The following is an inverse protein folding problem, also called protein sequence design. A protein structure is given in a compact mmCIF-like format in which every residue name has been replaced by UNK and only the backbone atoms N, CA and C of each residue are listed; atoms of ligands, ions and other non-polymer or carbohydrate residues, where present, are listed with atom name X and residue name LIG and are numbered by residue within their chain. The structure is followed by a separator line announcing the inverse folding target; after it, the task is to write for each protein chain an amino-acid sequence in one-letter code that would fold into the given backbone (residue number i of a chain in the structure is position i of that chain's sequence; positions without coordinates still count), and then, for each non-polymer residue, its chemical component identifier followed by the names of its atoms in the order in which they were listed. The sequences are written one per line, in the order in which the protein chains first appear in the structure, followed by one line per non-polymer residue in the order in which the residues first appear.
data_IF_709480033402
#
_entry.id   IF_709480033402
#
_cell.length_a   1.000
_cell.length_b   1.000
_cell.length_c   1.000
_cell.angle_alpha   90.00
_cell.angle_beta   90.00
_cell.angle_gamma   90.00
#
_symmetry.space_group_name_H-M   'P 1'
#
loop_
_entity.id
_entity.type
_entity.pdbx_description
1 polymer ?
#
# COMPACT_ATOMS: atom_id res chain seq x y z
N UNK A 1 23.50 -21.29 -4.90
CA UNK A 1 23.08 -20.50 -4.58
C UNK A 1 23.52 -19.35 -4.11
N UNK A 2 23.93 -17.74 -4.69
CA UNK A 2 24.73 -17.31 -3.69
C UNK A 2 24.02 -16.36 -2.88
N UNK A 3 24.50 -16.89 -1.28
CA UNK A 3 24.42 -16.54 -0.06
C UNK A 3 24.17 -14.66 -0.75
N UNK A 4 22.81 -14.41 -0.30
CA UNK A 4 22.81 -12.96 -0.08
C UNK A 4 23.37 -12.13 0.92
N UNK A 5 24.25 -11.33 1.19
CA UNK A 5 24.92 -10.41 1.98
C UNK A 5 24.43 -9.86 2.50
N UNK A 6 23.90 -10.20 3.33
CA UNK A 6 23.09 -8.76 4.48
C UNK A 6 23.73 -7.53 5.33
N UNK A 7 23.61 -6.71 4.70
CA UNK A 7 23.90 -5.18 5.31
C UNK A 7 22.79 -4.92 5.84
N UNK A 8 22.68 -4.34 7.23
CA UNK A 8 21.46 -4.24 8.08
C UNK A 8 22.39 -3.33 9.14
N UNK A 9 23.59 -2.53 9.19
CA UNK A 9 24.07 -1.82 10.06
C UNK A 9 22.86 -0.68 10.75
N UNK A 10 22.67 -0.28 9.78
CA UNK A 10 21.83 1.16 10.20
C UNK A 10 21.06 0.19 11.73
N UNK A 11 19.88 -0.50 11.06
CA UNK A 11 19.18 -1.03 11.78
C UNK A 11 19.72 -1.72 13.53
N UNK A 12 20.85 -2.49 13.07
CA UNK A 12 21.36 -2.85 14.05
C UNK A 12 22.03 -1.81 14.89
N UNK A 13 22.28 -0.38 14.51
CA UNK A 13 22.45 0.61 15.70
C UNK A 13 21.21 1.32 15.94
N UNK A 14 20.16 1.14 15.44
CA UNK A 14 19.05 1.45 15.93
C UNK A 14 18.32 0.56 16.78
N UNK A 15 18.83 -0.70 17.01
CA UNK A 15 18.26 -1.58 17.87
C UNK A 15 18.90 -1.64 19.19
N UNK A 16 20.24 -1.67 19.03
CA UNK A 16 21.50 -0.79 20.21
C UNK A 16 20.98 0.70 20.88
N UNK A 17 20.74 1.39 20.51
CA UNK A 17 20.21 2.66 20.92
C UNK A 17 18.78 3.13 21.25
N UNK A 18 18.13 1.69 20.85
CA UNK A 18 16.39 1.35 21.34
C UNK A 18 16.04 0.59 22.78
N UNK A 19 17.78 -0.19 22.57
CA UNK A 19 18.10 -1.05 24.08
C UNK A 19 18.87 -0.11 25.38
N UNK A 20 19.38 1.06 24.96
CA UNK A 20 19.89 1.72 25.52
C UNK A 20 21.33 1.64 25.68
N UNK A 21 22.14 0.27 24.96
CA UNK A 21 23.09 -0.65 24.78
C UNK A 21 24.80 0.29 24.52
N UNK A 22 25.11 -0.06 25.27
CA UNK A 22 26.91 0.68 24.70
C UNK A 22 27.05 -0.47 23.66
N UNK A 23 27.99 -0.13 22.68
CA UNK A 23 28.75 -0.90 21.66
C UNK A 23 29.42 -2.06 22.16
N UNK A 24 30.22 -1.66 23.40
CA UNK A 24 31.02 -3.28 23.97
C UNK A 24 29.98 -3.91 24.54
N UNK A 25 28.82 -3.86 25.24
CA UNK A 25 27.90 -4.35 25.56
C UNK A 25 26.97 -5.14 25.21
N UNK A 26 26.38 -4.47 24.22
CA UNK A 26 25.87 -5.17 22.71
C UNK A 26 27.05 -5.68 21.95
N UNK A 27 27.96 -5.81 21.66
CA UNK A 27 28.98 -7.04 20.92
C UNK A 27 28.98 -8.04 22.15
N UNK A 28 29.08 -7.90 23.32
CA UNK A 28 29.05 -9.26 24.27
C UNK A 28 28.07 -9.72 24.10
N UNK A 29 26.94 -9.26 24.24
CA UNK A 29 25.43 -9.63 24.06
C UNK A 29 25.56 -10.82 22.90
N UNK A 30 25.81 -10.13 21.53
CA UNK A 30 25.99 -10.97 19.99
C UNK A 30 26.41 -12.00 19.71
N UNK A 31 27.74 -12.53 20.94
CA UNK A 31 29.16 -13.41 20.85
C UNK A 31 29.82 -12.64 19.98
N UNK A 32 30.14 -11.39 19.61
CA UNK A 32 30.83 -10.81 18.75
C UNK A 32 31.85 -9.52 18.87
N UNK A 33 33.49 -9.68 18.20
CA UNK A 33 34.04 -8.42 18.99
C UNK A 33 33.35 -7.29 18.84
N UNK A 34 34.10 -6.05 19.38
CA UNK A 34 33.80 -4.31 19.38
C UNK A 34 34.11 -4.15 18.18
N UNK A 35 35.43 -4.46 17.26
CA UNK A 35 35.18 -4.46 16.03
C UNK A 35 34.75 -4.63 14.77
N UNK A 36 34.53 -6.05 15.30
CA UNK A 36 33.73 -6.80 14.28
C UNK A 36 31.90 -5.86 14.20
N UNK A 37 31.44 -5.95 15.63
CA UNK A 37 30.34 -4.91 15.50
C UNK A 37 30.11 -4.05 15.19
N UNK A 38 31.40 -3.23 15.25
CA UNK A 38 31.71 -2.03 14.72
C UNK A 38 31.94 -1.74 12.80
N UNK A 39 32.41 -3.01 12.47
CA UNK A 39 32.29 -2.82 10.86
C UNK A 39 30.56 -3.46 10.76
N UNK A 40 30.19 -4.20 10.90
CA UNK A 40 28.59 -3.84 10.70
C UNK A 40 27.58 -3.39 11.15
N UNK A 41 27.70 -2.31 12.39
CA UNK A 41 26.95 -0.96 12.04
C UNK A 41 27.28 0.25 11.53
N UNK A 42 28.57 -0.23 10.72
CA UNK A 42 28.93 0.74 9.63
C UNK A 42 28.88 0.61 8.08
N UNK A 43 28.22 -0.66 7.80
CA UNK A 43 27.90 -1.50 6.86
C UNK A 43 29.30 -1.81 6.00
N UNK A 44 30.61 -1.91 6.55
CA UNK A 44 31.49 -2.28 6.27
C UNK A 44 31.58 -4.12 5.87
N UNK A 45 31.01 -5.06 6.65
CA UNK A 45 30.46 -5.85 6.93
C UNK A 45 29.16 -6.44 6.82
N UNK A 46 29.01 -7.60 6.22
CA UNK A 46 27.54 -7.91 6.39
C UNK A 46 26.95 -8.71 7.48
N UNK A 47 26.28 -8.52 8.33
CA UNK A 47 25.61 -9.23 9.15
C UNK A 47 25.79 -11.07 9.03
N UNK A 48 26.39 -11.65 9.87
CA UNK A 48 26.29 -13.24 10.07
C UNK A 48 25.46 -13.55 10.34
N UNK A 49 24.89 -14.66 9.90
CA UNK A 49 23.68 -15.75 10.38
C UNK A 49 23.42 -15.80 12.03
N UNK A 50 24.80 -16.21 12.51
CA UNK A 50 25.04 -16.34 13.85
C UNK A 50 24.51 -14.83 14.98
N UNK A 51 25.37 -13.59 14.18
CA UNK A 51 24.37 -12.27 15.11
C UNK A 51 23.17 -12.23 14.72
N UNK A 52 22.07 -12.70 13.64
CA UNK A 52 20.65 -12.64 13.20
C UNK A 52 20.19 -13.68 14.84
N UNK A 53 20.91 -14.83 14.31
CA UNK A 53 20.10 -16.16 15.64
C UNK A 53 20.45 -15.29 17.09
N UNK A 54 21.87 -14.44 17.05
CA UNK A 54 21.71 -13.96 18.60
C UNK A 54 20.59 -12.99 18.90
N UNK A 55 20.49 -11.91 17.90
CA UNK A 55 19.38 -10.82 18.07
C UNK A 55 18.19 -11.14 18.28
N UNK A 56 17.92 -12.66 17.85
CA UNK A 56 16.33 -13.50 17.75
C UNK A 56 16.65 -13.77 19.28
N UNK A 57 17.41 -14.74 19.70
CA UNK A 57 17.44 -15.18 21.66
C UNK A 57 17.81 -14.20 21.98
N UNK A 58 18.39 -13.21 22.28
CA UNK A 58 18.83 -12.39 23.35
C UNK A 58 18.12 -11.32 23.38
N UNK A 59 17.53 -10.99 22.42
CA UNK A 59 16.36 -10.00 22.36
C UNK A 59 14.49 -10.31 21.71
N UNK A 60 14.62 -11.44 21.64
CA UNK A 60 13.29 -11.29 21.00
C UNK A 60 13.00 -10.47 20.09
N UNK A 61 14.17 -10.71 19.01
CA UNK A 61 14.00 -9.27 17.62
C UNK A 61 13.69 -10.20 16.44
N UNK A 62 12.21 -10.04 15.73
CA UNK A 62 11.72 -10.84 15.00
C UNK A 62 13.06 -10.44 13.65
N UNK A 63 13.21 -11.62 13.58
CA UNK A 63 14.39 -11.86 12.07
C UNK A 63 13.80 -11.26 10.57
N UNK A 64 12.41 -11.48 10.82
CA UNK A 64 11.83 -10.25 9.39
C UNK A 64 12.01 -8.61 9.75
N UNK A 65 11.81 -8.17 10.52
CA UNK A 65 12.19 -7.46 10.53
C UNK A 65 14.02 -6.69 10.39
N UNK A 66 14.56 -7.84 10.22
CA UNK A 66 16.12 -7.24 9.36
C UNK A 66 15.73 -7.68 8.16
N UNK A 67 15.13 -8.03 7.16
CA UNK A 67 14.64 -8.36 6.13
C UNK A 67 14.77 -6.85 5.41
N UNK A 68 15.64 -6.99 4.08
CA UNK A 68 15.86 -6.03 3.18
C UNK A 68 14.73 -5.25 2.14
N UNK A 69 13.50 -5.34 3.24
CA UNK A 69 12.31 -4.71 2.35
C UNK A 69 12.36 -3.94 2.52
N UNK A 70 12.63 -2.84 3.26
CA UNK A 70 12.78 -1.38 3.36
C UNK A 70 13.64 -0.85 2.24
N UNK A 71 15.30 -1.65 2.64
CA UNK A 71 15.86 -1.20 1.56
C UNK A 71 16.01 -1.59 0.01
N UNK A 72 15.22 -2.53 -0.62
CA UNK A 72 15.00 -2.72 -1.42
C UNK A 72 13.74 -2.00 -2.39
N UNK A 73 12.78 -1.41 -1.17
CA UNK A 73 11.74 -0.67 -1.45
C UNK A 73 12.88 0.97 -2.22
N UNK A 74 13.03 1.60 -1.02
CA UNK A 74 14.26 2.65 -1.40
C UNK A 74 14.90 2.56 -2.57
N UNK A 75 15.37 1.12 -3.08
CA UNK A 75 16.52 1.40 -4.46
C UNK A 75 15.57 1.02 -5.43
N UNK A 76 13.99 0.63 -5.27
CA UNK A 76 12.92 0.86 -6.50
C UNK A 76 12.53 2.47 -6.74
N UNK A 77 12.35 3.06 -5.37
CA UNK A 77 11.96 4.13 -5.54
C UNK A 77 12.97 5.48 -6.29
N UNK A 78 13.98 4.65 -5.74
CA UNK A 78 15.46 6.15 -6.12
C UNK A 78 15.88 5.50 -8.08
N UNK A 79 15.26 4.29 -8.42
CA UNK A 79 15.53 3.93 -9.51
C UNK A 79 14.37 4.86 -10.31
N UNK A 80 13.32 4.74 -9.45
CA UNK A 80 11.97 5.59 -10.22
C UNK A 80 12.03 6.77 -10.47
N UNK A 81 13.05 7.69 -9.66
CA UNK A 81 13.58 8.80 -9.27
C UNK A 81 14.30 9.20 -10.57
N UNK A 82 16.04 8.53 -10.48
CA UNK A 82 16.69 8.62 -11.49
C UNK A 82 16.32 8.41 -12.88
N UNK A 83 15.61 7.41 -13.27
CA UNK A 83 14.99 7.67 -14.81
C UNK A 83 14.38 8.68 -15.17
N UNK A 84 14.03 9.94 -14.72
CA UNK A 84 13.31 11.29 -14.82
C UNK A 84 14.13 11.58 -15.78
N UNK A 85 14.28 12.13 -16.77
CA UNK A 85 15.22 13.18 -17.82
C UNK A 85 15.91 14.00 -17.03
N UNK A 86 15.85 14.88 -15.72
CA UNK A 86 16.72 15.79 -15.19
C UNK A 86 17.92 15.42 -14.75
N UNK A 87 17.50 13.97 -14.80
CA UNK A 87 19.43 13.53 -14.38
C UNK A 87 19.67 12.82 -15.77
N UNK A 88 21.24 13.32 -16.27
CA UNK A 88 21.95 13.15 -17.13
C UNK A 88 22.60 11.62 -17.06
N UNK A 89 23.02 11.06 -15.91
CA UNK A 89 23.33 9.61 -15.97
C UNK A 89 22.35 8.80 -14.64
N UNK A 90 22.36 7.52 -14.95
CA UNK A 90 21.71 7.05 -13.78
C UNK A 90 22.28 5.95 -13.00
N UNK A 91 22.94 6.03 -11.99
CA UNK A 91 23.51 5.36 -11.04
C UNK A 91 23.51 3.54 -11.33
N UNK A 92 24.50 2.81 -11.61
CA UNK A 92 24.06 1.22 -11.49
C UNK A 92 23.49 1.22 -10.44
N UNK A 93 22.82 0.02 -10.16
CA UNK A 93 22.39 -0.85 -9.44
C UNK A 93 22.73 -0.91 -7.86
N UNK A 94 24.38 -1.03 -8.11
CA UNK A 94 24.88 -1.71 -7.13
C UNK A 94 25.30 -0.64 -5.81
N UNK A 95 25.25 0.78 -6.42
CA UNK A 95 25.46 2.00 -6.31
C UNK A 95 24.24 2.56 -5.21
N UNK A 96 22.97 2.05 -5.89
CA UNK A 96 21.79 2.44 -5.26
C UNK A 96 21.47 1.23 -3.80
N UNK A 97 21.82 0.34 -4.18
CA UNK A 97 22.38 -0.62 -2.63
C UNK A 97 22.74 -0.12 -2.13
N UNK A 98 23.87 0.68 -2.14
CA UNK A 98 24.84 0.86 -0.72
C UNK A 98 24.28 2.21 -0.56
N UNK A 99 23.43 3.16 -1.85
CA UNK A 99 22.95 4.38 -0.74
C UNK A 99 22.29 4.09 0.28
N UNK A 100 20.96 3.11 -0.49
CA UNK A 100 19.52 2.60 0.44
C UNK A 100 20.32 2.02 2.07
N UNK A 101 21.77 1.08 1.37
CA UNK A 101 21.80 0.53 3.49
C UNK A 101 22.83 1.64 3.93
N UNK A 102 23.43 2.23 3.54
CA UNK A 102 24.74 2.96 4.25
C UNK A 102 23.97 4.83 4.77
N UNK A 103 22.95 4.66 3.50
CA UNK A 103 23.08 6.19 3.75
C UNK A 103 21.40 6.70 3.35
N UNK A 104 20.08 5.82 4.29
CA UNK A 104 18.73 5.76 3.79
C UNK A 104 18.43 7.63 3.98
N UNK A 105 18.72 8.17 5.28
CA UNK A 105 18.15 9.47 5.12
C UNK A 105 18.62 10.21 4.23
N UNK A 106 20.07 10.19 3.21
CA UNK A 106 20.46 10.88 1.85
C UNK A 106 19.19 10.44 0.93
N UNK A 107 19.27 9.01 0.53
CA UNK A 107 18.41 8.62 -0.26
C UNK A 107 17.05 8.85 -0.42
N UNK A 108 16.31 8.82 0.93
CA UNK A 108 14.92 9.91 1.32
C UNK A 108 15.01 11.30 1.01
N UNK A 109 15.73 12.13 1.21
CA UNK A 109 16.22 13.68 0.85
C UNK A 109 15.75 13.73 -0.59
N UNK A 110 16.54 12.66 -1.27
CA UNK A 110 16.96 12.62 -2.67
C UNK A 110 15.34 12.47 -3.20
N UNK A 111 14.58 11.52 -2.59
CA UNK A 111 13.40 11.09 -3.04
C UNK A 111 12.35 12.47 -2.65
N UNK A 112 12.72 12.89 -2.04
CA UNK A 112 11.85 14.19 -1.33
C UNK A 112 11.75 15.71 -2.67
N UNK A 113 13.57 15.78 -2.64
CA UNK A 113 13.71 16.80 -3.77
C UNK A 113 13.42 16.47 -5.25
N UNK A 114 13.43 15.41 -5.71
CA UNK A 114 12.89 14.80 -6.78
C UNK A 114 11.23 15.11 -7.13
N UNK A 115 10.75 14.88 -6.10
CA UNK A 115 8.94 15.07 -5.85
C UNK A 115 8.56 16.61 -6.01
N UNK A 116 9.67 17.26 -5.12
CA UNK A 116 8.92 18.51 -5.29
C UNK A 116 9.64 19.40 -6.70
N UNK A 117 10.49 18.64 -7.23
CA UNK A 117 10.93 19.44 -8.72
C UNK A 117 10.04 18.49 -9.69
N UNK A 118 9.40 17.83 -9.60
CA UNK A 118 8.01 17.42 -10.56
C UNK A 118 7.46 17.93 -10.34
N UNK A 119 6.51 18.17 -9.11
CA UNK A 119 5.68 19.06 -8.49
C UNK A 119 5.30 20.62 -9.51
N UNK A 120 7.20 20.84 -9.07
CA UNK A 120 7.36 22.34 -9.76
C UNK A 120 6.76 22.10 -11.35
N UNK A 121 7.35 21.02 -11.82
CA UNK A 121 6.89 20.70 -13.49
C UNK A 121 5.60 20.57 -13.55
N UNK A 122 4.92 19.80 -13.39
CA UNK A 122 3.43 19.81 -13.49
C UNK A 122 2.63 21.31 -13.10
N UNK A 123 2.64 21.86 -12.10
CA UNK A 123 2.22 23.34 -11.76
C UNK A 123 2.52 24.37 -13.16
N UNK A 124 4.27 24.18 -13.57
CA UNK A 124 4.76 24.95 -14.83
C UNK A 124 4.01 24.34 -16.36
N UNK A 125 3.61 23.36 -16.20
CA UNK A 125 2.47 22.45 -17.41
C UNK A 125 1.07 23.27 -17.41
N UNK A 126 0.59 22.81 -16.19
CA UNK A 126 -0.73 23.27 -15.53
C UNK A 126 -0.77 25.11 -15.60
N UNK A 127 -0.11 25.70 -15.24
CA UNK A 127 0.07 27.37 -15.93
C UNK A 127 -0.06 27.73 -17.39
N UNK A 128 0.45 27.00 -18.38
CA UNK A 128 0.61 26.82 -19.57
C UNK A 128 -0.57 26.92 -19.86
N UNK A 129 -1.37 25.83 -19.39
CA UNK A 129 -2.80 25.70 -19.85
C UNK A 129 -3.88 26.47 -19.57
N UNK A 130 -3.75 27.15 -18.58
CA UNK A 130 -4.43 28.39 -17.88
C UNK A 130 -3.61 29.51 -17.45
N UNK A 131 -3.71 30.30 -18.87
CA UNK A 131 -3.09 31.80 -18.53
C UNK A 131 -4.24 32.51 -17.60
N UNK A 132 -4.17 32.11 -16.33
CA UNK A 132 -4.98 33.32 -15.69
C UNK A 132 -4.81 32.81 -14.06
N UNK A 133 -4.20 32.46 -13.07
CA UNK A 133 -4.54 32.64 -11.68
C UNK A 133 -2.81 32.02 -10.92
N UNK A 134 -2.15 33.09 -10.66
CA UNK A 134 -1.10 32.40 -9.97
C UNK A 134 -1.43 31.84 -8.52
N UNK A 135 -0.48 31.26 -7.70
CA UNK A 135 -0.36 31.47 -6.29
C UNK A 135 0.41 29.63 -5.85
N UNK A 136 1.40 29.54 -5.33
CA UNK A 136 2.21 29.60 -4.32
C UNK A 136 2.66 28.15 -3.86
N UNK A 137 3.75 28.35 -3.58
CA UNK A 137 4.70 27.57 -2.27
C UNK A 137 4.72 26.07 -2.61
N UNK A 138 6.40 25.48 -3.05
CA UNK A 138 6.41 23.88 -2.88
C UNK A 138 6.19 23.41 -1.45
N UNK A 139 4.94 23.00 -1.49
CA UNK A 139 4.88 21.87 -0.32
C UNK A 139 4.41 20.78 -1.53
N UNK A 140 4.86 19.34 -0.68
CA UNK A 140 4.24 17.93 -0.91
C UNK A 140 2.55 18.22 -1.25
N UNK A 141 2.38 17.71 -2.32
CA UNK A 141 0.65 17.22 -2.10
C UNK A 141 -0.08 16.29 -0.73
N UNK A 142 -0.75 17.47 -0.14
CA UNK A 142 -1.46 17.05 0.97
C UNK A 142 -1.83 15.26 0.78
N UNK A 143 -1.93 14.61 -0.21
CA UNK A 143 -2.35 13.05 -0.92
C UNK A 143 -1.20 12.45 -0.34
N UNK A 144 -0.10 13.11 -0.88
CA UNK A 144 1.45 12.31 -1.08
C UNK A 144 1.62 11.92 0.24
N UNK A 145 1.85 13.32 1.19
CA UNK A 145 1.87 13.00 2.51
C UNK A 145 0.99 11.49 3.26
N UNK A 146 0.21 11.89 2.89
CA UNK A 146 -1.33 10.78 3.90
C UNK A 146 -0.84 9.63 3.02
N UNK A 147 -0.61 9.54 1.90
CA UNK A 147 -0.10 8.15 0.74
C UNK A 147 0.87 7.23 1.96
N UNK A 148 2.33 8.18 1.99
CA UNK A 148 4.08 8.22 2.47
C UNK A 148 3.38 7.25 4.34
N UNK A 149 2.28 8.14 4.53
CA UNK A 149 2.21 8.17 5.96
C UNK A 149 1.40 6.33 6.25
N UNK A 150 0.62 6.26 5.66
CA UNK A 150 -0.16 4.74 5.19
C UNK A 150 0.61 3.81 5.15
N UNK A 151 1.58 3.77 3.92
CA UNK A 151 2.64 2.47 3.24
C UNK A 151 3.68 2.59 4.33
N UNK A 152 4.05 4.00 5.28
CA UNK A 152 5.28 3.86 6.71
C UNK A 152 4.54 2.38 7.47
N UNK A 153 3.38 2.73 7.93
CA UNK A 153 2.77 1.84 8.84
C UNK A 153 2.62 0.32 8.22
N UNK A 154 3.50 0.22 6.87
CA UNK A 154 2.17 -1.20 6.34
C UNK A 154 1.09 -1.13 6.37
N UNK A 155 0.08 -0.25 6.36
CA UNK A 155 -0.97 -0.44 6.39
C UNK A 155 -1.97 -1.09 7.39
N UNK A 156 -1.45 -1.73 8.60
CA UNK A 156 -1.24 -1.41 9.87
C UNK A 156 -1.08 -0.65 10.93
N UNK A 157 -2.26 -0.14 11.52
CA UNK A 157 -2.56 0.48 12.58
C UNK A 157 -2.85 0.20 14.10
N UNK A 158 -1.93 -0.30 14.60
CA UNK A 158 -2.22 -1.48 15.98
C UNK A 158 -3.41 -0.89 16.60
N UNK A 159 -3.13 0.61 17.28
CA UNK A 159 -3.84 1.23 18.12
C UNK A 159 -5.50 1.29 17.63
N UNK A 160 -5.86 2.12 16.52
CA UNK A 160 -6.84 2.25 16.22
C UNK A 160 -7.61 0.62 15.05
N UNK A 161 -7.16 -0.13 14.97
CA UNK A 161 -7.39 -1.79 14.45
C UNK A 161 -7.87 -2.04 15.77
N UNK A 162 -7.27 -1.99 17.10
CA UNK A 162 -7.43 -2.86 17.87
C UNK A 162 -8.72 -1.65 19.02
N UNK A 163 -8.85 -0.58 18.76
CA UNK A 163 -9.57 0.32 19.41
C UNK A 163 -11.30 -0.30 18.20
N UNK A 164 -11.23 -0.16 17.02
CA UNK A 164 -12.12 -0.77 16.36
C UNK A 164 -12.65 -2.26 16.55
N UNK A 165 -11.50 -2.76 16.64
CA UNK A 165 -11.99 -4.55 17.25
C UNK A 165 -13.22 -4.53 18.65
N UNK A 166 -12.27 -3.88 19.84
CA UNK A 166 -12.68 -3.34 20.92
C UNK A 166 -14.13 -3.07 20.62
N UNK A 167 -14.57 -2.14 20.08
CA UNK A 167 -16.10 -1.64 19.44
C UNK A 167 -16.91 -2.62 19.11
N UNK A 168 -16.30 -3.21 17.65
CA UNK A 168 -17.52 -4.61 17.23
C UNK A 168 -17.63 -5.81 18.24
N UNK A 169 -16.58 -6.04 19.21
CA UNK A 169 -16.87 -6.68 20.57
C UNK A 169 -17.84 -6.48 21.36
N UNK A 170 -17.84 -5.53 21.81
CA UNK A 170 -19.11 -4.49 23.02
C UNK A 170 -20.45 -4.64 22.23
N UNK A 171 -20.35 -4.52 21.09
CA UNK A 171 -21.43 -4.87 20.27
C UNK A 171 -21.91 -6.16 20.17
N UNK A 172 -21.54 -7.28 20.19
CA UNK A 172 -21.87 -8.26 19.62
C UNK A 172 -21.80 -8.78 21.81
N UNK A 173 -21.38 -8.62 22.51
CA UNK A 173 -21.28 -8.89 24.09
C UNK A 173 -22.86 -8.57 24.12
N UNK A 174 -23.54 -7.38 23.72
CA UNK A 174 -24.92 -6.99 23.33
C UNK A 174 -26.10 -7.62 22.10
N UNK A 175 -25.36 -8.50 21.89
CA UNK A 175 -26.16 -9.12 20.50
C UNK A 175 -26.30 -7.97 19.53
N UNK A 176 -25.32 -7.02 19.01
CA UNK A 176 -25.85 -5.99 17.55
C UNK A 176 -24.62 -6.53 17.14
N UNK A 177 -24.69 -5.65 16.06
CA UNK A 177 -23.54 -5.57 14.70
C UNK A 177 -22.68 -4.38 14.92
N UNK A 178 -22.00 -4.19 14.36
CA UNK A 178 -21.40 -2.99 14.26
C UNK A 178 -21.95 -1.64 14.50
N UNK A 179 -22.71 -1.77 12.91
CA UNK A 179 -23.98 -0.85 12.49
C UNK A 179 -24.93 -0.60 13.63
N UNK A 180 -25.55 -1.74 14.37
CA UNK A 180 -26.63 -1.48 15.82
C UNK A 180 -25.90 -0.57 16.37
N UNK A 181 -24.71 -1.11 17.45
CA UNK A 181 -23.46 -0.86 17.74
C UNK A 181 -23.54 0.53 17.58
N UNK A 182 -23.48 0.84 16.32
CA UNK A 182 -23.14 2.82 16.24
C UNK A 182 -24.11 3.56 15.79
N UNK A 183 -25.07 2.86 15.89
CA UNK A 183 -26.72 3.89 16.66
C UNK A 183 -27.02 3.65 17.79
N UNK A 184 -26.67 2.59 18.21
CA UNK A 184 -26.88 2.89 19.61
C UNK A 184 -26.01 4.11 20.48
N UNK A 185 -24.56 3.97 20.29
CA UNK A 185 -23.88 5.18 20.20
C UNK A 185 -24.10 6.32 20.48
N UNK A 186 -24.94 6.36 18.98
CA UNK A 186 -25.30 8.22 18.39
C UNK A 186 -26.60 8.53 19.36
N UNK A 187 -26.91 7.25 19.79
CA UNK A 187 -28.77 7.50 20.92
C UNK A 187 -28.26 8.04 21.83
N UNK A 188 -27.52 7.00 22.32
CA UNK A 188 -26.41 7.50 23.86
C UNK A 188 -26.26 8.80 24.14
N UNK A 189 -25.53 9.14 22.61
CA UNK A 189 -25.05 10.46 22.97
C UNK A 189 -26.35 11.60 22.73
N UNK A 190 -27.69 11.59 22.29
CA UNK A 190 -28.10 12.40 21.78
C UNK A 190 -28.41 13.08 20.51
N UNK A 191 -27.59 12.23 19.30
CA UNK A 191 -27.46 12.20 18.02
C UNK A 191 -28.18 11.56 17.26
N UNK A 192 -29.47 12.60 16.96
CA UNK A 192 -30.39 11.95 16.05
C UNK A 192 -30.17 11.29 14.69
N UNK A 193 -29.86 10.24 14.13
CA UNK A 193 -29.35 9.50 12.75
C UNK A 193 -31.12 9.85 11.99
N UNK A 194 -30.80 10.44 10.69
CA UNK A 194 -31.15 10.59 9.59
C UNK A 194 -31.00 9.86 8.44
N UNK A 195 -31.58 9.05 7.87
CA UNK A 195 -32.14 8.37 6.41
C UNK A 195 -32.58 9.18 5.13
N UNK A 196 -31.80 10.05 4.79
CA UNK A 196 -32.20 10.85 3.26
C UNK A 196 -31.80 10.69 2.10
N UNK A 197 -31.94 10.97 1.08
CA UNK A 197 -32.31 10.97 0.09
C UNK A 197 -31.38 12.25 -0.52
N UNK A 198 -30.06 12.17 -0.27
CA UNK A 198 -29.36 13.61 -0.18
C UNK A 198 -28.26 13.13 -1.46
N UNK A 199 -27.54 13.69 -2.15
CA UNK A 199 -26.26 13.82 -2.89
C UNK A 199 -24.87 13.63 -2.18
N UNK A 200 -25.07 14.19 -0.87
CA UNK A 200 -23.99 13.96 0.27
C UNK A 200 -23.90 12.67 0.87
N UNK A 201 -22.73 11.86 0.43
CA UNK A 201 -22.65 10.70 1.43
C UNK A 201 -23.56 10.35 2.80
N UNK A 202 -22.75 11.36 3.73
CA UNK A 202 -23.01 11.72 4.75
C UNK A 202 -22.74 13.39 5.45
N UNK A 203 -23.72 13.69 5.67
CA UNK A 203 -22.90 15.06 7.07
C UNK A 203 -23.53 15.25 8.46
N UNK A 204 -23.14 15.68 9.22
CA UNK A 204 -23.07 15.52 10.27
C UNK A 204 -23.31 17.20 11.09
N UNK A 205 -24.44 17.82 11.70
CA UNK A 205 -24.18 18.86 12.29
C UNK A 205 -24.28 18.66 13.85
N UNK A 206 -23.58 19.65 14.36
CA UNK A 206 -22.61 19.53 15.71
C UNK A 206 -23.41 20.13 16.73
N UNK A 207 -24.23 21.80 15.93
CA UNK A 207 -25.38 22.83 16.42
C UNK A 207 -27.04 21.49 17.20
N UNK A 208 -27.23 21.00 15.64
CA UNK A 208 -28.92 20.42 15.70
C UNK A 208 -28.18 18.72 16.39
N UNK A 209 -27.21 18.83 16.53
CA UNK A 209 -26.90 17.16 16.95
C UNK A 209 -27.90 16.26 15.77
N UNK A 210 -27.77 16.72 14.87
CA UNK A 210 -28.33 15.46 13.74
C UNK A 210 -27.03 14.97 12.29
N UNK A 211 -27.18 13.26 12.45
CA UNK A 211 -26.75 12.91 11.76
C UNK A 211 -26.94 12.26 10.28
N UNK A 212 -27.08 12.58 9.59
CA UNK A 212 -28.05 12.47 8.01
C UNK A 212 -26.80 11.80 7.22
N UNK A 213 -27.73 10.57 6.88
CA UNK A 213 -27.00 9.46 5.74
C UNK A 213 -27.66 9.24 4.47
N UNK A 214 -26.96 9.37 3.59
CA UNK A 214 -27.75 9.19 2.26
C UNK A 214 -27.92 8.01 1.99
N UNK A 215 -29.43 7.21 1.41
CA UNK A 215 -30.31 6.06 1.02
C UNK A 215 -29.66 5.87 -0.52
N UNK A 216 -29.28 6.56 -0.93
CA UNK A 216 -28.84 5.97 -2.64
C UNK A 216 -27.46 5.12 -2.46
N UNK A 217 -26.69 4.87 -1.74
CA UNK A 217 -25.20 3.91 -1.74
C UNK A 217 -26.17 2.47 -0.83
N UNK A 218 -25.61 1.38 -1.62
CA UNK A 218 -25.73 0.20 -1.12
C UNK A 218 -25.37 0.24 0.13
N UNK A 219 -26.15 -0.41 1.20
CA UNK A 219 -26.16 -0.57 2.64
C UNK A 219 -24.96 -0.82 3.22
N UNK A 220 -23.89 -1.52 2.81
CA UNK A 220 -22.80 -1.46 2.93
C UNK A 220 -21.79 -0.65 2.91
N UNK A 221 -22.33 0.45 2.10
CA UNK A 221 -21.81 1.90 1.77
C UNK A 221 -21.92 2.89 3.55
N UNK A 222 -23.43 2.30 3.40
CA UNK A 222 -24.11 3.59 4.52
C UNK A 222 -23.52 2.86 5.80
N UNK A 223 -23.42 2.24 6.17
CA UNK A 223 -22.94 1.14 7.39
C UNK A 223 -21.87 1.61 7.11
N UNK A 224 -20.48 1.76 6.49
CA UNK A 224 -19.47 2.18 6.82
C UNK A 224 -19.43 3.81 6.72
N UNK A 225 -20.38 4.65 6.15
CA UNK A 225 -19.80 6.02 6.59
C UNK A 225 -20.89 5.85 7.97
N UNK A 226 -21.63 5.18 8.85
CA UNK A 226 -22.06 5.63 9.86
C UNK A 226 -20.93 4.90 10.95
N UNK A 227 -19.79 4.25 10.64
CA UNK A 227 -19.29 3.71 11.48
C UNK A 227 -17.74 4.68 11.07
N UNK A 228 -17.47 5.51 9.98
CA UNK A 228 -16.36 6.58 9.77
C UNK A 228 -16.72 8.07 10.80
N UNK A 229 -18.21 8.19 10.95
CA UNK A 229 -18.78 9.19 11.89
C UNK A 229 -18.38 8.85 12.98
N UNK A 230 -18.89 7.50 13.57
CA UNK A 230 -18.35 6.92 15.09
C UNK A 230 -17.07 7.45 15.43
N UNK A 231 -15.99 6.58 14.05
CA UNK A 231 -14.66 6.77 14.72
C UNK A 231 -14.20 8.07 14.96
N UNK A 232 -14.82 9.44 14.10
CA UNK A 232 -14.74 10.95 14.48
C UNK A 232 -15.17 11.09 15.59
N UNK A 233 -16.26 10.91 16.29
CA UNK A 233 -17.15 11.10 16.85
C UNK A 233 -16.59 10.60 18.99
N UNK A 234 -16.13 9.36 18.25
CA UNK A 234 -15.39 8.60 19.87
C UNK A 234 -13.98 8.07 19.63
N UNK A 235 -13.17 7.96 18.92
CA UNK A 235 -12.18 8.20 18.97
C UNK A 235 -10.96 9.06 18.42
N UNK A 236 -11.39 10.83 18.63
CA UNK A 236 -11.18 11.77 18.23
C UNK A 236 -9.74 11.97 18.77
N UNK A 237 -9.64 11.26 20.17
CA UNK A 237 -7.96 11.55 20.62
C UNK A 237 -7.04 10.22 20.60
N UNK A 238 -7.94 9.26 20.25
CA UNK A 238 -6.95 8.40 19.72
C UNK A 238 -6.30 8.51 18.28
N UNK A 239 -7.25 9.24 17.41
CA UNK A 239 -6.85 9.60 15.95
C UNK A 239 -5.57 10.59 16.20
N UNK A 240 -6.10 11.69 16.55
CA UNK A 240 -4.85 12.74 16.95
C UNK A 240 -3.48 12.16 17.22
N UNK A 241 -3.24 11.08 18.37
CA UNK A 241 -2.64 10.93 19.10
C UNK A 241 -1.72 9.77 17.70
N UNK A 242 -2.60 9.22 16.87
CA UNK A 242 -1.62 8.65 15.81
C UNK A 242 -1.22 9.88 14.84
N UNK A 243 -1.52 10.65 14.45
CA UNK A 243 -1.47 11.85 13.24
C UNK A 243 -0.36 12.32 14.33
N UNK A 244 -0.06 12.52 15.55
CA UNK A 244 1.21 13.09 16.06
C UNK A 244 2.39 13.04 15.59
N UNK A 245 2.34 11.15 15.68
CA UNK A 245 3.71 10.84 15.13
C UNK A 245 3.87 10.59 13.68
N UNK A 246 2.75 10.88 12.68
CA UNK A 246 3.18 11.31 11.23
C UNK A 246 3.62 12.26 10.90
N UNK A 247 3.96 13.73 11.98
CA UNK A 247 4.63 15.03 11.62
C UNK A 247 3.83 15.17 10.17
N UNK A 248 2.64 15.15 10.00
CA UNK A 248 2.58 15.86 8.65
C UNK A 248 2.76 17.74 8.40
N UNK A 249 3.76 18.28 7.64
CA UNK A 249 3.75 18.79 7.39
C UNK A 249 2.84 20.20 6.80
N UNK A 250 1.51 19.63 6.50
CA UNK A 250 0.65 20.37 5.87
C UNK A 250 -0.73 19.88 6.73
N UNK A 251 -1.68 21.01 7.47
CA UNK A 251 -3.49 20.78 7.89
C UNK A 251 -4.33 20.00 6.86
N UNK A 252 -4.04 20.47 5.82
CA UNK A 252 -4.77 19.59 4.70
C UNK A 252 -4.27 18.03 5.07
N UNK A 253 -3.04 17.87 4.86
CA UNK A 253 -2.48 16.59 4.93
C UNK A 253 -2.93 15.84 6.29
N UNK A 254 -2.72 16.30 7.28
CA UNK A 254 -3.51 16.00 8.63
C UNK A 254 -4.85 15.45 8.51
N UNK A 255 -5.46 17.00 8.42
CA UNK A 255 -6.96 16.33 8.14
C UNK A 255 -7.07 15.12 7.24
N UNK A 256 -6.93 15.29 5.82
CA UNK A 256 -6.73 14.56 5.37
C UNK A 256 -6.47 12.50 5.54
N UNK A 257 -5.84 12.25 6.28
CA UNK A 257 -4.85 11.71 7.37
C UNK A 257 -5.97 11.06 8.04
N UNK A 258 -6.76 11.88 9.32
CA UNK A 258 -7.35 11.81 10.03
C UNK A 258 -8.90 10.79 9.38
N UNK A 259 -9.18 12.13 8.41
CA UNK A 259 -10.40 10.81 7.59
C UNK A 259 -9.89 9.48 7.10
N UNK A 260 -8.73 9.30 6.92
CA UNK A 260 -7.57 8.27 6.34
C UNK A 260 -7.73 7.39 7.51
N UNK A 261 -7.81 7.90 8.87
CA UNK A 261 -7.71 6.87 9.99
C UNK A 261 -9.08 6.05 10.65
N UNK A 262 -10.30 7.39 10.38
CA UNK A 262 -11.44 7.41 10.54
C UNK A 262 -11.83 5.96 9.61
N UNK A 263 -11.63 6.23 8.12
CA UNK A 263 -11.62 5.40 7.24
C UNK A 263 -11.70 3.98 7.69
N UNK A 264 -10.18 3.24 8.23
CA UNK A 264 -9.88 2.04 8.61
C UNK A 264 -10.27 1.78 9.83
N UNK A 265 -10.65 2.70 10.92
CA UNK A 265 -11.64 2.50 11.65
C UNK A 265 -12.66 1.67 11.59
N UNK A 266 -13.60 2.38 10.87
CA UNK A 266 -14.45 2.10 10.14
C UNK A 266 -14.60 0.28 9.54
N UNK A 267 -13.54 0.03 8.54
CA UNK A 267 -13.29 -1.27 8.06
C UNK A 267 -13.11 -2.48 9.14
N UNK A 268 -11.78 -1.71 10.06
CA UNK A 268 -11.88 -2.55 10.75
C UNK A 268 -12.88 -3.16 11.63
N UNK A 269 -13.63 -1.86 12.17
CA UNK A 269 -15.08 -2.54 12.80
C UNK A 269 -16.14 -3.26 12.38
N UNK A 270 -16.36 -3.29 11.01
CA UNK A 270 -17.17 -3.77 10.07
C UNK A 270 -16.45 -5.31 9.95
N UNK A 271 -15.10 -5.35 9.70
CA UNK A 271 -14.02 -6.78 9.61
C UNK A 271 -13.40 -6.81 10.79
N UNK A 272 -13.84 -7.21 12.23
CA UNK A 272 -12.76 -7.29 13.08
C UNK A 272 -11.84 -8.25 13.04
N UNK A 273 -10.34 -8.11 13.18
CA UNK A 273 -8.85 -8.88 12.92
C UNK A 273 -9.23 -10.17 13.00
N UNK A 274 -9.13 -10.71 14.24
CA UNK A 274 -9.08 -11.99 14.33
C UNK A 274 -10.32 -13.11 14.12
N UNK A 275 -11.72 -12.48 13.52
CA UNK A 275 -12.79 -12.87 13.53
C UNK A 275 -12.61 -12.99 11.90
N UNK A 276 -12.02 -11.78 11.13
CA UNK A 276 -11.98 -11.54 9.72
C UNK A 276 -10.80 -12.68 9.25
N UNK A 277 -9.96 -12.76 9.60
CA UNK A 277 -8.60 -13.47 9.45
C UNK A 277 -9.07 -14.96 9.74
N UNK A 278 -9.54 -15.26 10.94
CA UNK A 278 -10.25 -16.76 10.97
C UNK A 278 -11.24 -17.02 9.79
N UNK A 279 -12.05 -16.46 9.83
CA UNK A 279 -12.73 -16.58 8.06
C UNK A 279 -12.67 -16.44 6.92
N UNK A 280 -11.41 -15.75 6.98
CA UNK A 280 -10.69 -15.56 5.68
C UNK A 280 -9.94 -17.01 5.30
N UNK A 281 -8.98 -17.75 6.51
CA UNK A 281 -8.62 -19.00 6.59
C UNK A 281 -9.45 -20.10 5.95
N UNK A 282 -10.70 -19.70 6.54
CA UNK A 282 -11.67 -21.18 6.55
C UNK A 282 -12.28 -21.18 5.06
N UNK A 283 -12.54 -19.92 4.31
CA UNK A 283 -13.17 -19.99 3.04
C UNK A 283 -12.13 -19.95 1.82
N UNK A 284 -10.81 -20.03 2.79
CA UNK A 284 -9.28 -19.95 2.11
C UNK A 284 -9.45 -19.00 0.64
N UNK A 285 -9.43 -17.44 1.83
CA UNK A 285 -9.44 -16.07 1.04
C UNK A 285 -10.57 -16.20 -0.33
N UNK A 286 -11.67 -16.13 0.01
CA UNK A 286 -12.87 -16.34 -0.94
C UNK A 286 -13.73 -15.08 -0.98
N UNK A 287 -13.34 -14.19 -1.32
CA UNK A 287 -13.34 -12.48 -1.25
C UNK A 287 -15.30 -12.58 -1.36
N UNK A 288 -16.16 -13.40 -2.08
CA UNK A 288 -17.66 -13.29 -2.50
C UNK A 288 -18.26 -14.00 -0.95
N UNK A 289 -17.37 -14.62 -0.26
CA UNK A 289 -17.85 -15.36 0.84
C UNK A 289 -17.33 -14.92 1.85
N UNK A 290 -16.45 -14.16 2.09
CA UNK A 290 -16.04 -12.91 2.92
C UNK A 290 -17.46 -11.57 3.10
N UNK A 291 -17.48 -11.23 1.46
CA UNK A 291 -18.33 -10.39 1.60
C UNK A 291 -19.94 -10.48 2.01
N UNK A 292 -20.02 -11.73 1.83
CA UNK A 292 -21.71 -12.06 2.38
C UNK A 292 -21.64 -12.20 3.49
N UNK A 293 -20.20 -12.85 4.09
CA UNK A 293 -20.85 -13.31 5.68
C UNK A 293 -20.67 -11.79 6.87
N UNK A 294 -19.94 -10.90 6.02
CA UNK A 294 -20.30 -9.80 6.50
C UNK A 294 -20.49 -8.22 6.50
N UNK A 295 -21.26 -8.91 5.12
CA UNK A 295 -22.24 -7.66 4.98
C UNK A 295 -21.41 -6.60 4.02
N UNK A 296 -20.15 -6.72 3.81
CA UNK A 296 -19.62 -5.66 3.29
C UNK A 296 -19.35 -6.28 1.58
N UNK A 297 -18.92 -4.71 0.90
CA UNK A 297 -18.33 -5.24 -0.69
C UNK A 297 -16.69 -5.52 -0.62
N UNK A 298 -16.72 -6.04 -1.77
CA UNK A 298 -15.53 -6.81 -2.27
C UNK A 298 -14.71 -5.81 -2.54
N UNK A 299 -14.51 -4.91 -2.40
CA UNK A 299 -13.43 -3.48 -2.38
C UNK A 299 -13.19 -3.62 -0.94
N UNK A 300 -13.84 -3.35 0.33
CA UNK A 300 -13.86 -3.40 1.43
C UNK A 300 -12.98 -5.04 2.06
N UNK A 301 -13.79 -5.62 1.78
CA UNK A 301 -13.14 -7.16 2.22
C UNK A 301 -11.54 -7.33 1.56
N UNK A 302 -11.05 -6.86 0.02
CA UNK A 302 -10.23 -7.12 -0.54
C UNK A 302 -9.35 -5.94 -0.02
N UNK A 303 -9.49 -4.52 0.43
CA UNK A 303 -8.78 -4.03 1.28
C UNK A 303 -8.49 -4.60 2.82
N UNK A 304 -9.03 -5.18 3.41
CA UNK A 304 -9.18 -5.32 4.91
C UNK A 304 -7.85 -6.41 4.51
N UNK A 305 -8.13 -7.54 3.81
CA UNK A 305 -7.04 -8.53 3.60
C UNK A 305 -5.54 -7.71 3.57
N UNK A 306 -5.65 -7.15 2.56
CA UNK A 306 -4.24 -6.16 2.14
C UNK A 306 -3.54 -5.76 3.94
N UNK A 307 -4.33 -5.20 5.11
CA UNK A 307 -4.10 -4.88 6.81
C UNK A 307 -4.05 -5.71 7.45
N UNK A 308 -3.70 -6.93 6.89
CA UNK A 308 -3.85 -7.72 8.41
C UNK A 308 -2.31 -8.08 8.36
N UNK A 309 -1.75 -7.38 8.94
CA UNK A 309 -0.28 -7.33 9.19
C UNK A 309 0.29 -7.50 10.61
N UNK A 310 -1.07 -7.84 11.75
CA UNK A 310 -0.75 -7.21 12.88
C UNK A 310 0.42 -8.90 13.44
N UNK A 311 1.67 -7.91 14.30
CA UNK A 311 2.83 -9.17 14.71
C UNK A 311 2.33 -9.89 15.61
N UNK A 312 2.81 -11.03 15.36
CA UNK A 312 2.13 -12.57 15.89
C UNK A 312 0.92 -13.17 15.06
N UNK A 313 -0.14 -12.52 14.57
CA UNK A 313 -1.28 -13.15 13.72
C UNK A 313 -1.05 -12.43 12.37
N UNK A 314 -0.09 -12.68 11.63
CA UNK A 314 -0.28 -12.13 10.03
C UNK A 314 -1.01 -12.79 9.55
N UNK A 315 -1.66 -12.42 8.42
CA UNK A 315 -2.16 -13.13 7.58
C UNK A 315 -1.53 -13.09 5.99
N UNK A 316 -1.91 -13.58 5.00
CA UNK A 316 -1.14 -13.54 3.54
C UNK A 316 -0.61 -12.08 3.70
N UNK A 317 0.18 -11.43 3.04
CA UNK A 317 0.70 -10.42 2.67
C UNK A 317 0.05 -10.31 1.13
N UNK A 318 -0.55 -9.31 1.13
CA UNK A 318 -1.67 -9.15 0.08
C UNK A 318 -0.80 -7.66 -0.45
N UNK A 319 -0.97 -7.20 -1.61
CA UNK A 319 -0.88 -5.79 -2.09
C UNK A 319 -2.29 -5.98 -2.40
N UNK A 320 -2.89 -4.43 -2.70
CA UNK A 320 -4.16 -4.15 -3.13
C UNK A 320 -4.21 -2.71 -3.85
N UNK A 321 -4.27 -2.93 -5.36
CA UNK A 321 -4.61 -1.56 -5.89
C UNK A 321 -6.49 -1.66 -6.51
N UNK A 322 -6.38 0.07 -6.78
CA UNK A 322 -7.94 0.21 -6.78
C UNK A 322 -7.23 1.32 -8.50
N UNK A 323 -7.42 0.81 -9.65
CA UNK A 323 -7.52 1.80 -10.54
C UNK A 323 -8.77 2.35 -11.00
N UNK A 324 -8.94 3.46 -11.81
CA UNK A 324 -10.20 3.94 -13.10
C UNK A 324 -9.78 3.47 -14.59
N UNK A 325 -10.50 3.84 -15.27
CA UNK A 325 -10.72 3.51 -16.58
C UNK A 325 -9.54 4.15 -16.94
N UNK A 326 -9.01 5.25 -17.03
CA UNK A 326 -7.68 5.35 -17.74
C UNK A 326 -6.56 5.12 -17.14
N UNK A 327 -6.42 3.42 -16.21
CA UNK A 327 -5.11 3.01 -15.84
C UNK A 327 -4.80 4.06 -14.23
N UNK A 328 -5.52 4.83 -14.12
CA UNK A 328 -4.30 5.66 -13.04
C UNK A 328 -5.26 5.29 -11.50
N UNK A 329 -3.74 5.09 -10.39
CA UNK A 329 -4.31 4.25 -9.45
C UNK A 329 -4.29 5.53 -8.62
N UNK A 330 -5.89 4.89 -8.15
CA UNK A 330 -6.43 5.56 -7.36
C UNK A 330 -6.06 5.60 -5.71
N UNK A 331 -5.95 3.83 -5.80
CA UNK A 331 -5.69 3.56 -4.44
C UNK A 331 -4.52 2.18 -4.15
N UNK A 332 -3.88 2.10 -3.25
CA UNK A 332 -2.34 1.26 -3.47
C UNK A 332 -1.96 1.04 -1.84
N UNK A 333 -1.95 -0.36 -1.91
CA UNK A 333 -1.14 -1.19 -0.81
C UNK A 333 -0.35 -1.88 -1.11
N UNK A 334 0.35 -2.37 -0.19
CA UNK A 334 1.45 -3.54 -0.53
C UNK A 334 1.76 -4.11 1.10
N UNK A 335 1.76 -5.30 1.04
CA UNK A 335 2.10 -5.38 2.31
C UNK A 335 3.37 -6.73 1.50
N UNK A 336 3.64 -6.93 0.04
CA UNK A 336 4.39 -7.74 -0.85
C UNK A 336 5.44 -6.82 -1.01
N UNK A 337 6.47 -7.73 -1.78
CA UNK A 337 7.64 -6.92 -2.48
C UNK A 337 7.30 -6.06 -3.46
N UNK A 338 6.18 -6.41 -4.03
CA UNK A 338 5.47 -5.62 -5.20
C UNK A 338 5.27 -3.99 -4.86
N UNK A 339 6.30 -3.53 -5.73
CA UNK A 339 6.26 -1.96 -5.80
C UNK A 339 5.06 -1.27 -6.93
N UNK A 340 4.30 -0.35 -6.48
CA UNK A 340 3.66 0.54 -7.37
C UNK A 340 4.37 1.69 -7.73
N UNK A 341 4.27 1.81 -9.25
CA UNK A 341 4.56 2.53 -9.88
C UNK A 341 4.21 4.38 -8.87
N UNK A 342 5.27 5.17 -8.41
CA UNK A 342 4.66 6.40 -7.55
C UNK A 342 4.14 7.18 -9.13
N UNK A 343 4.83 7.25 -10.28
CA UNK A 343 4.40 8.09 -11.23
C UNK A 343 4.03 7.45 -12.68
N UNK A 344 3.09 7.88 -13.26
CA UNK A 344 2.52 7.24 -14.52
C UNK A 344 1.67 6.45 -14.44
N UNK A 345 1.33 5.21 -15.46
CA UNK A 345 0.52 4.18 -15.31
C UNK A 345 0.99 2.60 -15.14
N UNK A 346 0.16 2.13 -14.92
CA UNK A 346 0.91 0.37 -13.93
C UNK A 346 1.02 -0.22 -15.83
N UNK A 347 1.80 -1.21 -15.74
CA UNK A 347 2.41 -2.22 -16.58
C UNK A 347 0.90 -2.58 -17.53
N UNK A 348 0.57 -2.56 -18.67
CA UNK A 348 -0.60 -2.51 -19.44
C UNK A 348 -0.96 -4.34 -19.03
N UNK A 349 -0.01 -5.05 -19.11
CA UNK A 349 0.24 -6.26 -19.30
C UNK A 349 -0.70 -7.10 -17.81
N UNK A 350 -0.46 -5.83 -17.18
CA UNK A 350 -1.44 -6.53 -15.40
C UNK A 350 -3.11 -6.53 -15.78
N UNK A 351 -3.22 -7.78 -15.26
CA UNK A 351 -4.76 -8.03 -15.84
C UNK A 351 -6.15 -7.42 -15.26
N UNK A 352 -5.39 -6.09 -13.94
CA UNK A 352 -6.44 -4.91 -13.49
C UNK A 352 -6.85 -4.22 -14.48
N UNK A 353 -6.22 -4.04 -15.90
CA UNK A 353 -6.81 -3.18 -17.14
C UNK A 353 -8.25 -3.91 -17.93
N UNK A 354 -7.74 -5.41 -18.14
CA UNK A 354 -8.81 -6.65 -18.68
C UNK A 354 -10.00 -6.50 -17.38
N UNK A 355 -9.69 -5.84 -16.36
CA UNK A 355 -11.82 -6.35 -15.47
C UNK A 355 -12.31 -5.71 -15.90
N UNK A 356 -12.59 -4.29 -16.75
CA UNK A 356 -12.84 -3.32 -17.07
C UNK A 356 -13.60 -4.27 -18.33
N UNK A 357 -13.47 -5.16 -19.26
CA UNK A 357 -13.96 -5.89 -20.02
C UNK A 357 -14.70 -6.77 -19.56
N UNK A 358 -14.65 -7.46 -18.53
CA UNK A 358 -15.31 -8.56 -18.06
C UNK A 358 -16.24 -8.14 -16.60
N UNK A 359 -17.10 -7.15 -16.66
CA UNK A 359 -17.54 -6.85 -15.63
C UNK A 359 -18.10 -8.06 -14.70
N UNK A 360 -17.86 -7.93 -13.13
CA UNK A 360 -17.91 -8.58 -12.46
C UNK A 360 -17.58 -9.88 -12.49
N UNK A 361 -17.07 -10.22 -12.82
CA UNK A 361 -16.15 -11.72 -13.20
C UNK A 361 -14.39 -11.31 -12.30
N UNK A 362 -13.71 -12.27 -11.74
CA UNK A 362 -12.82 -12.46 -11.42
C UNK A 362 -11.80 -12.73 -12.37
N UNK A 363 -10.76 -12.12 -12.68
CA UNK A 363 -9.87 -12.37 -13.49
C UNK A 363 -8.13 -12.95 -12.74
N UNK A 364 -7.73 -13.97 -13.27
CA UNK A 364 -6.89 -14.28 -12.11
C UNK A 364 -5.45 -14.62 -13.07
N UNK A 365 -4.16 -14.25 -12.64
CA UNK A 365 -3.60 -14.02 -13.56
C UNK A 365 -2.11 -14.61 -12.70
N UNK A 366 -0.88 -15.14 -13.07
CA UNK A 366 0.39 -15.89 -12.79
C UNK A 366 1.43 -14.74 -13.44
N UNK A 367 1.98 -13.57 -12.53
CA UNK A 367 2.61 -12.70 -13.42
C UNK A 367 4.21 -12.67 -12.61
N UNK A 368 5.44 -12.37 -13.25
CA UNK A 368 6.53 -12.36 -13.05
C UNK A 368 7.35 -11.03 -13.07
N UNK A 369 8.09 -10.46 -12.39
CA UNK A 369 8.14 -9.18 -12.26
C UNK A 369 9.80 -9.40 -12.88
N UNK A 370 10.75 -8.01 -13.40
CA UNK A 370 11.66 -7.90 -13.78
C UNK A 370 13.02 -8.64 -13.12
N UNK A 371 12.31 -8.32 -11.76
CA UNK A 371 13.62 -9.28 -10.56
C UNK A 371 13.30 -10.33 -10.45
N UNK A 372 12.37 -11.10 -11.64
CA UNK A 372 12.19 -12.44 -11.21
C UNK A 372 11.28 -13.40 -10.02
N UNK A 373 10.75 -12.32 -9.32
CA UNK A 373 9.52 -12.50 -7.90
C UNK A 373 7.94 -13.32 -8.78
N UNK A 374 7.74 -13.73 -8.64
CA UNK A 374 6.39 -14.57 -8.68
C UNK A 374 5.38 -14.09 -7.89
N UNK A 375 4.24 -13.61 -8.56
CA UNK A 375 3.09 -13.22 -7.92
C UNK A 375 1.67 -14.35 -8.40
N UNK A 376 0.49 -14.40 -7.76
CA UNK A 376 -0.77 -14.41 -7.81
C UNK A 376 -1.47 -13.13 -7.93
N UNK A 377 -2.03 -12.87 -8.98
CA UNK A 377 -2.95 -11.66 -9.07
C UNK A 377 -4.23 -11.94 -9.49
N UNK A 378 -5.37 -11.36 -8.71
CA UNK A 378 -6.62 -11.32 -9.31
C UNK A 378 -7.47 -9.66 -9.25
N UNK A 379 -7.81 -10.10 -10.00
CA UNK A 379 -8.45 -8.47 -10.25
C UNK A 379 -10.08 -8.38 -10.40
N UNK A 380 -10.88 -7.81 -10.41
CA UNK A 380 -12.40 -7.62 -10.20
C UNK A 380 -12.77 -6.23 -10.92
N UNK A 381 -13.73 -5.67 -11.76
CA UNK A 381 -14.44 -4.62 -12.16
C UNK A 381 -15.51 -4.28 -10.78
N UNK A 382 -14.95 -3.00 -10.52
CA UNK A 382 -16.35 -2.95 -8.65
C UNK A 382 -16.85 -1.01 -9.32
N UNK A 383 -18.22 -1.09 -9.66
CA UNK A 383 -19.11 -0.48 -10.10
C UNK A 383 -19.57 0.34 -8.67
N UNK A 384 -19.81 1.57 -8.75
CA UNK A 384 -20.75 2.26 -7.64
C UNK A 384 -21.51 3.28 -8.45
N UNK A 385 -22.64 2.72 -8.53
CA UNK A 385 -23.84 3.09 -8.88
C UNK A 385 -24.10 4.61 -8.00
N UNK A 386 -24.35 5.68 -8.83
CA UNK A 386 -25.12 6.92 -7.65
C UNK A 386 -26.64 6.63 -7.79
N UNK A 387 -27.12 5.48 -7.43
CA UNK A 387 -28.56 5.23 -7.05
C UNK A 387 -30.05 6.01 -8.12
N UNK A 388 -29.83 6.07 -9.33
CA UNK A 388 -30.56 6.85 -10.27
C UNK A 388 -30.31 6.68 -11.37
N UNK A 389 -30.94 6.07 -12.72
CA UNK A 389 -30.79 5.78 -14.08
C UNK A 389 -30.01 7.14 -14.47
N UNK A 390 -30.20 8.35 -14.39
CA UNK A 390 -29.37 9.35 -14.92
C UNK A 390 -28.10 9.67 -13.63
N UNK A 391 -27.83 8.76 -12.47
CA UNK A 391 -26.71 9.46 -11.64
C UNK A 391 -25.78 8.44 -12.41
N UNK A 392 -24.18 9.61 -12.33
CA UNK A 392 -23.27 8.83 -13.12
C UNK A 392 -22.33 7.64 -12.26
N UNK A 393 -21.96 6.60 -12.76
CA UNK A 393 -21.68 5.35 -12.77
C UNK A 393 -20.31 4.87 -12.61
N UNK A 394 -19.74 5.34 -11.08
CA UNK A 394 -18.18 5.75 -10.99
C UNK A 394 -17.55 4.05 -11.16
N UNK A 395 -16.97 3.51 -12.32
CA UNK A 395 -16.14 2.41 -12.35
C UNK A 395 -14.19 2.02 -12.05
N UNK A 396 -14.37 1.08 -11.30
CA UNK A 396 -13.03 1.01 -10.83
C UNK A 396 -12.14 -0.58 -11.41
N UNK A 397 -11.52 -0.63 -11.22
CA UNK A 397 -10.96 -2.39 -11.12
C UNK A 397 -10.13 -2.26 -9.76
N UNK A 398 -10.48 -3.21 -8.84
CA UNK A 398 -9.21 -3.79 -7.85
C UNK A 398 -8.56 -4.65 -8.48
N UNK A 399 -7.30 -5.02 -7.69
CA UNK A 399 -6.14 -5.79 -7.96
C UNK A 399 -5.92 -6.24 -6.69
N UNK A 400 -5.90 -7.47 -6.54
CA UNK A 400 -5.18 -8.39 -5.29
C UNK A 400 -4.68 -8.88 -5.68
N UNK A 401 -3.42 -9.44 -4.76
CA UNK A 401 -2.30 -10.74 -5.28
C UNK A 401 -1.35 -10.58 -4.03
N UNK A 402 -0.66 -11.89 -4.22
CA UNK A 402 0.70 -12.07 -3.51
C UNK A 402 1.68 -12.97 -3.76
N UNK A 403 2.68 -13.24 -2.97
CA UNK A 403 3.98 -13.75 -3.55
C UNK A 403 3.02 -15.49 -3.79
N UNK A 404 3.59 -15.53 -5.01
CA UNK A 404 3.35 -17.24 -5.37
C UNK A 404 3.30 -18.21 -4.54
N UNK A 405 4.04 -17.98 -3.86
CA UNK A 405 3.99 -19.02 -2.43
C UNK A 405 3.49 -19.10 -1.91
N UNK A 406 2.48 -18.00 -1.14
CA UNK A 406 1.61 -18.04 -0.75
C UNK A 406 -0.27 -18.21 -1.29
N UNK A 407 0.29 -18.61 -2.98
CA UNK A 407 -0.99 -18.96 -3.80
C UNK A 407 -1.82 -20.36 -3.38
N UNK A 408 -0.97 -21.28 -2.72
CA UNK A 408 -2.13 -22.35 -2.06
C UNK A 408 -3.02 -22.14 -0.86
N UNK A 409 -2.98 -21.06 -0.60
CA UNK A 409 -3.97 -20.76 0.75
C UNK A 409 -5.05 -20.05 0.18
N UNK A 410 -5.09 -19.33 -1.63
CA UNK A 410 -5.82 -19.19 -2.12
C UNK A 410 -7.41 -20.32 -2.75
N UNK A 411 -8.37 -20.16 -2.63
CA UNK A 411 -9.33 -21.06 -3.48
C UNK A 411 -9.52 -20.66 -5.12
N UNK A 412 -8.81 -19.35 -5.39
CA UNK A 412 -9.06 -19.10 -6.47
C UNK A 412 -7.33 -19.35 -7.76
N UNK A 413 -6.68 -20.43 -6.71
CA UNK A 413 -5.32 -20.90 -7.44
C UNK A 413 -5.15 -22.52 -7.64
N UNK A 414 -6.73 -23.04 -7.04
CA UNK A 414 -6.68 -24.33 -7.01
C UNK A 414 -6.47 -25.16 -8.30
N UNK A 415 -6.62 -24.83 -9.49
CA UNK A 415 -6.62 -25.48 -10.67
C UNK A 415 -5.71 -24.97 -11.26
N UNK A 416 -4.54 -24.02 -10.90
CA UNK A 416 -3.32 -22.96 -11.57
C UNK A 416 -1.99 -24.07 -11.37
N UNK A 417 -1.40 -24.62 -12.62
CA UNK A 417 -0.14 -24.84 -12.42
C UNK A 417 0.68 -23.42 -11.61
N UNK A 418 1.27 -23.59 -11.06
CA UNK A 418 2.05 -22.13 -10.24
C UNK A 418 3.41 -22.66 -10.26
N UNK A 419 3.63 -24.09 -10.47
CA UNK A 419 5.21 -24.99 -10.86
C UNK A 419 5.98 -24.55 -12.56
N UNK A 420 4.86 -24.25 -13.39
CA UNK A 420 4.87 -24.11 -14.41
C UNK A 420 5.56 -22.61 -14.90
N UNK A 421 6.89 -22.77 -15.09
CA UNK A 421 7.51 -21.32 -15.61
C UNK A 421 7.01 -20.81 -16.67
N UNK A 422 6.36 -21.32 -17.68
CA UNK A 422 5.59 -20.82 -19.13
C UNK A 422 4.31 -20.05 -18.71
N UNK A 423 3.54 -20.48 -17.48
CA UNK A 423 2.23 -20.27 -16.92
C UNK A 423 2.10 -18.58 -16.48
N UNK A 424 3.87 -17.96 -16.16
CA UNK A 424 4.11 -16.82 -15.52
C UNK A 424 3.90 -15.29 -16.62
N UNK A 425 3.10 -14.71 -16.90
CA UNK A 425 3.22 -13.81 -17.50
C UNK A 425 3.85 -12.54 -17.65
N UNK A 426 4.56 -11.92 -18.08
CA UNK A 426 6.32 -11.10 -17.68
C UNK A 426 5.41 -9.68 -17.54
N UNK A 427 5.20 -9.25 -16.40
CA UNK A 427 4.49 -7.96 -15.67
C UNK A 427 5.84 -6.98 -15.79
N UNK A 428 5.63 -5.56 -15.73
CA UNK A 428 6.31 -4.62 -15.17
C UNK A 428 5.68 -3.63 -13.93
N UNK A 429 6.33 -2.89 -13.56
CA UNK A 429 5.65 -2.09 -12.48
C UNK A 429 5.42 -0.89 -13.35
N UNK A 430 6.16 -0.03 -14.11
CA UNK A 430 5.90 1.02 -15.45
C UNK A 430 6.46 0.61 -16.47
N UNK A 431 6.18 1.34 -17.50
CA UNK A 431 7.26 0.74 -18.65
C UNK A 431 8.00 1.88 -18.89
N UNK A 432 8.25 2.87 -18.64
CA UNK A 432 9.50 3.71 -18.06
C UNK A 432 10.28 3.29 -17.41
N UNK A 433 10.59 2.63 -16.05
CA UNK A 433 11.38 1.73 -15.34
C UNK A 433 11.66 0.36 -16.32
N UNK A 434 11.37 -0.37 -16.78
CA UNK A 434 10.70 -1.80 -17.03
C UNK A 434 11.80 -2.16 -18.13
N UNK A 435 13.12 -2.76 -17.67
CA UNK A 435 14.33 -3.55 -18.51
C UNK A 435 14.08 -4.51 -19.35
N UNK A 436 12.72 -4.79 -19.47
CA UNK A 436 12.14 -6.16 -20.26
C UNK A 436 12.58 -5.55 -22.02
N UNK A 437 13.60 -6.17 -22.72
CA UNK A 437 13.74 -5.99 -24.30
C UNK A 437 12.34 -6.26 -24.92
N UNK A 438 12.15 -7.35 -24.61
CA UNK A 438 10.87 -7.83 -25.63
C UNK A 438 9.61 -7.64 -24.71
N UNK A 439 8.98 -6.98 -24.91
CA UNK A 439 7.47 -6.81 -24.48
C UNK A 439 6.63 -5.71 -25.72
N UNK A 440 5.55 -6.65 -25.93
CA UNK A 440 4.85 -6.72 -27.13
C UNK A 440 3.50 -5.52 -27.25
N UNK A 441 3.38 -5.14 -25.48
CA UNK A 441 2.26 -3.69 -25.30
C UNK A 441 3.06 -2.89 -24.19
N UNK A 442 4.55 -2.86 -25.01
CA UNK A 442 4.90 -1.30 -24.15
C UNK A 442 4.30 -0.11 -24.79
N UNK A 443 4.02 0.66 -23.47
CA UNK A 443 3.41 2.31 -24.21
C UNK A 443 4.50 3.08 -24.44
N UNK A 444 5.76 3.10 -23.70
CA UNK A 444 6.37 3.91 -23.35
C UNK A 444 8.00 3.32 -23.34
N UNK A 445 8.71 3.90 -24.31
CA UNK A 445 10.54 3.38 -24.03
C UNK A 445 10.91 3.50 -22.43
N UNK A 446 11.83 2.84 -21.83
CA UNK A 446 12.57 2.44 -21.09
C UNK A 446 13.16 4.00 -20.87
N UNK A 447 13.30 4.83 -20.15
CA UNK A 447 14.36 5.84 -20.18
C UNK A 447 16.17 5.49 -19.86
N UNK A 448 16.19 4.59 -19.31
CA UNK A 448 17.80 4.20 -19.28
C UNK A 448 18.29 3.73 -19.75
N UNK A 449 17.64 3.26 -21.19
CA UNK A 449 18.16 2.67 -22.43
C UNK A 449 18.07 3.51 -23.23
N UNK A 450 19.18 3.25 -24.27
CA UNK A 450 19.51 3.94 -25.50
C UNK A 450 18.59 3.29 -27.03
N UNK A 451 17.77 4.02 -27.60
CA UNK A 451 16.70 3.31 -28.39
C UNK A 451 17.77 3.29 -29.83
N UNK A 452 17.39 2.16 -30.36
CA UNK A 452 17.91 2.20 -32.18
C UNK A 452 16.51 2.09 -32.97
N UNK A 453 16.56 3.38 -33.50
CA UNK A 453 15.57 3.41 -34.82
C UNK A 453 16.13 3.12 -36.01
N UNK A 454 15.50 1.82 -36.71
CA UNK A 454 15.91 1.37 -37.97
C UNK A 454 14.40 1.79 -39.27
N UNK A 455 14.67 2.65 -40.21
CA UNK A 455 13.53 3.14 -40.75
C UNK A 455 13.37 2.75 -41.89
N UNK A 456 14.48 0.79 -41.65
CA UNK A 456 14.37 -0.16 -42.94
C UNK A 456 13.38 -1.17 -42.41
N UNK A 457 13.37 -1.35 -40.83
CA UNK A 457 12.78 -2.51 -40.39
C UNK A 457 12.48 -2.02 -39.27
N UNK A 458 10.72 -2.83 -39.37
CA UNK A 458 10.11 -2.74 -38.25
C UNK A 458 9.69 -3.89 -37.31
N UNK A 459 9.88 -3.83 -36.33
CA UNK A 459 9.49 -4.91 -35.02
C UNK A 459 7.85 -4.58 -34.60
N UNK A 460 7.98 -5.22 -33.52
CA UNK A 460 6.29 -5.03 -32.76
C UNK A 460 6.46 -3.54 -32.38
N UNK A 461 7.68 -2.74 -31.79
CA UNK A 461 7.59 -1.82 -31.76
C UNK A 461 8.65 -1.20 -32.52
N UNK A 462 8.47 0.57 -32.54
CA UNK A 462 9.30 1.00 -33.47
C UNK A 462 10.67 1.53 -33.23
N UNK A 463 11.19 0.76 -32.90
CA UNK A 463 12.31 0.67 -31.52
C UNK A 463 12.90 -0.18 -31.46
N UNK A 464 14.17 -0.78 -31.10
CA UNK A 464 14.98 -1.34 -30.69
C UNK A 464 15.27 -0.98 -29.27
N UNK A 465 15.74 -1.89 -28.61
CA UNK A 465 16.26 -1.56 -26.53
C UNK A 465 17.49 -1.72 -26.86
N UNK A 466 18.77 -1.28 -26.92
CA UNK A 466 20.20 -1.27 -26.88
C UNK A 466 20.53 -1.97 -25.44
N UNK A 467 21.24 -2.69 -25.49
CA UNK A 467 21.71 -3.42 -23.86
C UNK A 467 22.88 -2.38 -23.53
#
# INVERSE_FOLDING_TARGET
MATQKLYAGVKLREIRSRLELTQKNFAEKLGVSLPYLNQMENNNRPVSTGVVLALAQEFGFDVAELSTGDAERLVSDMREAFADPVFSDVPPLADLRLAASNAPALAHALLELHRAYRMGHERLASLDENLGTVDHGSNASPWDEVRDFFHYCDNYIDAVDRAAEHFAANGRSRGLDPAQMAETVLADRGIKLERVDQDAMRSYDPESRVLRLSTRPPRATQEFQLLMQIALLTQDALLEATLDFARFQTDEARSIAKLGLANYFAGAARLPYEQFLAAAHETRHDLERLADRFGASIEQVAHRLSTLQRPGAKGVPFFFVRVDQAGTITKRHSATRLQFARFGGACPLWNVHQAFETPGRFLRQLAQTPDGVRYFCLSRNVSKSGGSFDAPVRRYAIGLGCEVKHAGALVYADDLNVTNDAAFEPIGVSCRICERQFCHQRSVPPLERKLQVDPYSRGTLPYEIKR
#
